data_IF_691189976395
#
_entry.id   IF_691189976395
#
_cell.length_a   1.000
_cell.length_b   1.000
_cell.length_c   1.000
_cell.angle_alpha   90.00
_cell.angle_beta   90.00
_cell.angle_gamma   90.00
#
_symmetry.space_group_name_H-M   'P 1'
#
loop_
_entity.id
_entity.type
_entity.pdbx_description
1 polymer ?
#
# COMPACT_ATOMS: atom_id res chain seq x y z
N UNK A 1 -5.78 11.02 -4.97
CA UNK A 1 -4.15 10.03 -4.83
C UNK A 1 -5.41 8.89 -5.98
N UNK A 2 -4.55 8.84 -7.42
CA UNK A 2 -4.98 8.22 -8.18
C UNK A 2 -4.89 6.32 -8.35
N UNK A 3 -4.30 6.04 -7.56
CA UNK A 3 -4.15 4.58 -7.03
C UNK A 3 -3.45 4.04 -6.28
N UNK A 4 -3.44 3.18 -5.33
CA UNK A 4 -2.24 2.31 -4.70
C UNK A 4 -1.87 1.09 -5.25
N UNK A 5 -1.08 0.78 -5.70
CA UNK A 5 -0.49 -0.28 -6.50
C UNK A 5 0.25 -1.44 -5.06
N UNK A 6 -0.41 -2.73 -5.33
CA UNK A 6 0.44 -4.34 -4.56
C UNK A 6 0.98 -4.36 -6.06
N UNK A 7 2.50 -5.50 -5.74
CA UNK A 7 2.98 -6.30 -6.24
C UNK A 7 2.46 -7.67 -5.82
N UNK A 8 1.95 -8.76 -6.69
CA UNK A 8 1.75 -9.65 -6.59
C UNK A 8 2.79 -10.69 -6.78
N UNK A 9 2.86 -12.13 -6.64
CA UNK A 9 4.31 -12.86 -6.52
C UNK A 9 4.36 -13.50 -7.98
N UNK A 10 3.27 -13.33 -8.74
CA UNK A 10 3.49 -13.71 -10.57
C UNK A 10 2.48 -13.02 -11.43
N UNK A 11 2.55 -13.87 -12.48
CA UNK A 11 1.32 -13.30 -13.62
C UNK A 11 0.21 -14.10 -13.63
N UNK A 12 0.40 -15.76 -13.04
CA UNK A 12 -0.44 -16.42 -12.49
C UNK A 12 -1.60 -16.30 -11.32
N UNK A 13 -0.53 -15.86 -10.35
CA UNK A 13 -1.56 -15.04 -9.24
C UNK A 13 -2.24 -13.67 -9.77
N UNK A 14 -1.47 -13.06 -10.51
CA UNK A 14 -2.70 -11.93 -11.10
C UNK A 14 -3.71 -12.48 -11.56
N UNK A 15 -3.63 -12.97 -13.02
CA UNK A 15 -4.88 -13.82 -13.33
C UNK A 15 -5.95 -14.46 -12.71
N UNK A 16 -5.23 -14.65 -11.34
CA UNK A 16 -6.45 -15.45 -10.77
C UNK A 16 -6.97 -14.25 -9.73
N UNK A 17 -6.28 -13.56 -8.90
CA UNK A 17 -7.04 -12.36 -8.69
C UNK A 17 -7.91 -11.64 -9.09
N UNK A 18 -7.27 -11.33 -10.77
CA UNK A 18 -8.53 -10.43 -11.83
C UNK A 18 -9.73 -11.34 -11.56
N UNK A 19 -9.77 -12.79 -11.73
CA UNK A 19 -10.73 -13.40 -11.30
C UNK A 19 -11.80 -13.34 -10.17
N UNK A 20 -11.08 -13.70 -9.32
CA UNK A 20 -11.43 -13.61 -7.88
C UNK A 20 -12.35 -11.79 -7.85
N UNK A 21 -11.84 -11.19 -8.03
CA UNK A 21 -12.21 -9.58 -8.07
C UNK A 21 -13.60 -9.86 -8.67
N UNK A 22 -13.50 -10.20 -10.00
CA UNK A 22 -14.74 -10.00 -10.58
C UNK A 22 -16.02 -11.11 -10.15
N UNK A 23 -15.57 -12.41 -9.81
CA UNK A 23 -15.90 -13.07 -8.84
C UNK A 23 -17.02 -12.47 -7.81
N UNK A 24 -16.57 -11.78 -6.67
CA UNK A 24 -16.63 -11.00 -6.06
C UNK A 24 -17.64 -9.79 -6.16
N UNK A 25 -17.69 -9.31 -7.77
CA UNK A 25 -18.61 -7.94 -8.28
C UNK A 25 -17.55 -6.90 -8.23
N UNK A 26 -16.60 -7.05 -8.13
CA UNK A 26 -15.37 -5.13 -8.56
C UNK A 26 -15.30 -4.82 -9.83
N UNK A 27 -15.74 -3.99 -9.83
CA UNK A 27 -15.37 -3.17 -11.31
C UNK A 27 -13.83 -3.60 -11.64
N UNK A 28 -13.45 -4.49 -12.77
CA UNK A 28 -12.31 -4.38 -13.02
C UNK A 28 -11.97 -3.81 -14.72
N UNK A 29 -10.63 -3.33 -14.59
CA UNK A 29 -9.98 -2.50 -15.53
C UNK A 29 -8.50 -3.17 -15.63
N UNK A 30 -8.15 -3.80 -17.17
CA UNK A 30 -7.14 -4.32 -17.68
C UNK A 30 -6.39 -2.95 -17.68
N UNK A 31 -5.08 -2.63 -17.14
CA UNK A 31 -4.34 -1.69 -17.90
C UNK A 31 -2.96 -2.16 -18.00
N UNK A 32 -2.55 -1.60 -19.96
CA UNK A 32 -1.34 -2.16 -20.62
C UNK A 32 -0.31 -2.06 -20.00
N UNK A 33 0.52 -2.99 -20.15
CA UNK A 33 2.21 -2.60 -20.07
C UNK A 33 2.83 -1.70 -20.27
N UNK A 34 3.48 -0.90 -19.97
CA UNK A 34 4.16 0.32 -19.82
C UNK A 34 3.21 1.72 -20.38
N UNK A 35 1.98 1.58 -19.59
CA UNK A 35 1.11 3.23 -18.89
C UNK A 35 2.07 3.42 -18.29
N UNK A 36 2.14 2.67 -17.13
CA UNK A 36 3.15 3.00 -16.11
C UNK A 36 4.74 2.51 -16.23
N UNK A 37 5.41 3.50 -16.38
CA UNK A 37 6.61 3.56 -16.80
C UNK A 37 7.45 2.25 -16.18
N UNK A 38 7.75 1.41 -16.29
CA UNK A 38 8.99 0.32 -16.03
C UNK A 38 8.08 -0.40 -15.54
N UNK A 39 6.72 -0.72 -15.79
CA UNK A 39 5.57 -1.32 -15.04
C UNK A 39 5.26 -2.35 -16.09
N UNK A 40 5.07 -3.57 -16.06
CA UNK A 40 4.04 -4.53 -16.43
C UNK A 40 2.60 -4.12 -16.48
N UNK A 41 2.32 -4.96 -17.54
CA UNK A 41 0.13 -4.98 -17.59
C UNK A 41 -0.21 -4.96 -15.66
N UNK A 42 -1.17 -4.11 -15.71
CA UNK A 42 -1.80 -3.88 -14.07
C UNK A 42 -3.22 -4.37 -14.53
N UNK A 43 -4.13 -4.61 -13.35
CA UNK A 43 -5.90 -5.40 -12.90
C UNK A 43 -6.13 -4.13 -11.78
N UNK A 44 -6.42 -3.20 -12.41
CA UNK A 44 -7.11 -2.06 -11.44
C UNK A 44 -8.76 -2.20 -11.30
N UNK A 45 -9.03 -2.47 -10.26
CA UNK A 45 -10.39 -1.88 -9.23
C UNK A 45 -10.63 -0.87 -8.25
N UNK A 46 -11.85 -0.83 -8.08
CA UNK A 46 -12.63 -0.05 -7.09
C UNK A 46 -12.91 -0.67 -5.73
N UNK A 47 -12.13 -0.55 -4.63
CA UNK A 47 -12.68 -0.57 -3.36
C UNK A 47 -13.77 0.06 -2.93
N UNK A 48 -14.85 -0.86 -2.20
CA UNK A 48 -15.94 0.03 -1.68
C UNK A 48 -15.49 1.07 -0.45
N UNK A 49 -14.58 1.42 -0.81
CA UNK A 49 -14.12 2.51 0.46
C UNK A 49 -14.11 4.13 -0.65
N UNK A 50 -14.21 3.61 -2.22
CA UNK A 50 -13.88 4.36 -3.05
C UNK A 50 -12.94 4.67 -3.47
N UNK A 51 -11.37 3.81 -3.58
CA UNK A 51 -10.16 4.14 -3.41
C UNK A 51 -10.15 2.67 -4.96
N UNK A 52 -9.48 3.88 -5.64
CA UNK A 52 -8.17 2.56 -6.66
C UNK A 52 -7.21 1.65 -6.39
N UNK A 53 -7.53 0.68 -6.65
CA UNK A 53 -6.31 -0.05 -6.26
C UNK A 53 -5.56 -0.82 -7.71
N UNK A 54 -4.73 -1.25 -7.87
CA UNK A 54 -3.97 -2.26 -8.86
C UNK A 54 -2.96 -2.75 -8.40
N UNK A 55 -3.08 -4.09 -9.40
CA UNK A 55 -2.41 -5.36 -8.83
C UNK A 55 -1.47 -5.37 -9.97
N UNK A 56 0.09 -5.82 -9.83
CA UNK A 56 0.95 -6.10 -10.97
C UNK A 56 1.97 -7.34 -10.35
N UNK A 57 2.31 -8.01 -11.45
CA UNK A 57 3.57 -9.22 -11.46
C UNK A 57 4.50 -8.38 -11.43
N UNK A 58 4.95 -7.94 -12.64
CA UNK A 58 6.18 -7.62 -13.39
C UNK A 58 6.20 -5.90 -13.33
N UNK A 59 7.57 -5.39 -12.88
CA UNK A 59 8.16 -4.19 -12.86
C UNK A 59 9.47 -4.18 -12.75
N UNK A 60 10.22 -3.30 -13.98
CA UNK A 60 11.69 -3.47 -13.81
C UNK A 60 12.26 -2.97 -12.68
N UNK A 61 13.33 -4.36 -12.15
CA UNK A 61 14.42 -3.85 -11.39
C UNK A 61 15.56 -3.20 -11.49
N UNK A 62 15.73 -1.57 -11.00
CA UNK A 62 17.06 -0.89 -11.41
C UNK A 62 18.30 -1.37 -10.57
N UNK A 63 18.08 -2.12 -9.24
CA UNK A 63 19.11 -2.41 -8.39
C UNK A 63 19.13 -1.94 -7.19
N UNK A 64 19.68 -2.09 -6.43
CA UNK A 64 19.83 -1.46 -5.11
C UNK A 64 20.56 0.02 -4.96
N UNK A 65 19.38 0.69 -5.32
CA UNK A 65 20.31 2.35 -4.84
C UNK A 65 21.64 2.56 -3.71
N UNK A 66 22.50 2.64 -4.41
CA UNK A 66 23.51 3.56 -2.89
C UNK A 66 24.50 2.32 -2.80
N UNK A 67 24.30 0.89 -3.01
CA UNK A 67 24.74 -0.41 -2.50
C UNK A 67 25.13 -1.31 -3.33
N UNK A 68 25.80 -2.33 -2.96
CA UNK A 68 26.12 -3.51 -4.23
C UNK A 68 24.73 -4.48 -4.16
N UNK A 69 24.43 -5.26 -5.16
CA UNK A 69 23.79 -6.52 -4.91
C UNK A 69 24.08 -7.66 -4.43
N UNK A 70 25.48 -7.91 -4.39
CA UNK A 70 26.46 -9.03 -4.21
C UNK A 70 26.71 -8.50 -2.72
N UNK A 71 26.88 -8.88 -1.86
CA UNK A 71 27.35 -8.36 -0.56
C UNK A 71 27.13 -7.11 0.03
N UNK A 72 25.57 -6.60 -0.24
CA UNK A 72 25.43 -5.09 -0.38
C UNK A 72 26.02 -4.73 0.88
N UNK A 73 27.21 -3.24 1.11
CA UNK A 73 26.85 -2.41 2.53
C UNK A 73 25.76 -2.41 3.23
N UNK A 74 25.93 -2.11 4.20
CA UNK A 74 24.85 -1.96 5.46
C UNK A 74 23.85 -0.49 5.05
N UNK A 75 24.00 0.23 4.64
CA UNK A 75 23.41 1.31 4.12
C UNK A 75 24.07 2.08 2.98
N UNK A 76 23.15 2.83 2.22
CA UNK A 76 23.69 3.73 1.23
C UNK A 76 25.08 4.78 1.52
N UNK A 77 25.89 5.31 1.34
CA UNK A 77 26.85 6.71 1.66
C UNK A 77 26.26 7.95 1.14
N UNK A 78 26.08 8.63 1.78
CA UNK A 78 25.68 10.12 0.98
C UNK A 78 24.12 10.41 0.86
N UNK A 79 23.67 9.91 1.80
CA UNK A 79 22.01 10.02 1.79
C UNK A 79 22.03 11.33 2.24
N UNK A 80 20.48 12.36 1.56
CA UNK A 80 20.41 13.09 2.11
C UNK A 80 19.08 13.69 2.46
N UNK A 81 18.99 14.95 3.44
CA UNK A 81 17.60 14.83 3.81
C UNK A 81 16.87 14.04 4.70
N UNK A 82 15.35 13.37 4.68
CA UNK A 82 15.12 13.09 5.73
C UNK A 82 15.59 11.42 5.51
N UNK A 83 16.12 11.17 4.22
CA UNK A 83 16.86 9.68 4.26
C UNK A 83 15.52 8.65 4.10
N UNK A 84 14.23 8.97 3.26
CA UNK A 84 13.35 7.74 3.80
C UNK A 84 14.11 6.08 2.91
N UNK A 85 13.56 5.07 3.29
CA UNK A 85 14.56 4.14 2.78
C UNK A 85 13.37 3.43 1.81
N UNK A 86 12.19 3.53 2.16
CA UNK A 86 11.50 2.67 1.50
C UNK A 86 9.64 3.25 1.48
N UNK A 87 8.88 3.04 0.56
CA UNK A 87 7.70 3.30 0.50
C UNK A 87 6.93 2.00 2.12
N UNK A 88 6.42 2.55 2.66
CA UNK A 88 5.80 1.59 3.86
C UNK A 88 3.98 1.21 4.14
N UNK A 89 3.39 2.48 3.52
CA UNK A 89 2.19 1.77 3.71
C UNK A 89 1.21 3.26 3.54
N UNK A 90 -0.04 2.84 3.11
CA UNK A 90 -1.03 4.36 2.79
C UNK A 90 -1.92 3.99 4.01
N UNK A 91 -2.51 4.93 4.48
CA UNK A 91 -3.60 5.56 5.64
C UNK A 91 -4.58 5.83 4.53
N UNK A 92 -5.94 5.29 4.39
CA UNK A 92 -6.99 5.89 3.81
C UNK A 92 -8.41 6.07 4.34
N UNK A 93 -8.83 7.36 4.10
CA UNK A 93 -10.24 7.64 4.24
C UNK A 93 -11.36 7.53 3.72
N UNK A 94 -12.09 6.59 4.17
CA UNK A 94 -13.79 6.16 3.29
C UNK A 94 -15.00 5.66 4.31
N UNK A 95 -15.92 5.05 3.60
CA UNK A 95 -17.01 4.44 3.92
C UNK A 95 -16.74 3.41 4.13
N UNK A 96 -17.95 2.32 4.46
CA UNK A 96 -17.85 1.14 4.22
C UNK A 96 -17.02 0.09 4.34
N UNK A 97 -16.21 -0.08 5.81
CA UNK A 97 -14.96 -0.37 5.92
C UNK A 97 -15.34 -1.84 6.25
N UNK A 98 -16.59 -2.55 6.58
CA UNK A 98 -17.00 -3.38 6.43
C UNK A 98 -16.96 -4.54 5.32
N UNK A 99 -17.19 -3.62 4.19
CA UNK A 99 -17.07 -4.42 2.79
C UNK A 99 -15.79 -4.06 2.97
N UNK A 100 -14.98 -3.68 2.60
CA UNK A 100 -13.55 -2.75 2.17
C UNK A 100 -12.91 -4.59 2.95
N UNK A 101 -12.67 -4.78 4.59
CA UNK A 101 -12.34 -5.47 5.16
C UNK A 101 -12.69 -6.76 4.25
N UNK A 102 -13.66 -7.57 4.19
CA UNK A 102 -14.13 -8.91 3.51
C UNK A 102 -13.43 -8.58 2.08
N UNK A 103 -13.50 -7.59 1.03
CA UNK A 103 -12.46 -7.50 0.01
C UNK A 103 -11.20 -8.01 0.34
N UNK A 104 -10.60 -7.56 1.30
CA UNK A 104 -9.09 -7.18 1.34
C UNK A 104 -8.81 -8.48 2.19
N UNK A 105 -9.79 -9.38 3.22
CA UNK A 105 -9.14 -10.30 3.66
C UNK A 105 -9.54 -11.83 3.08
N UNK A 106 -10.62 -11.68 2.36
CA UNK A 106 -11.41 -12.89 1.21
C UNK A 106 -11.07 -13.09 0.10
N UNK A 107 -10.47 -12.04 -0.75
CA UNK A 107 -10.31 -11.97 -2.09
C UNK A 107 -8.91 -11.72 -2.11
N UNK A 108 -7.93 -10.56 -1.77
CA UNK A 108 -6.86 -10.39 -1.51
C UNK A 108 -5.49 -11.06 -0.50
N UNK A 109 -6.30 -11.83 0.25
CA UNK A 109 -5.33 -12.63 1.38
C UNK A 109 -4.52 -11.60 2.51
N UNK A 110 -5.65 -10.65 2.68
CA UNK A 110 -4.72 -9.53 3.97
C UNK A 110 -5.36 -10.51 5.32
N UNK A 111 -4.67 -9.99 6.28
CA UNK A 111 -5.16 -10.13 7.82
C UNK A 111 -5.48 -9.31 8.70
N UNK A 112 -6.34 -8.89 9.02
CA UNK A 112 -6.25 -8.39 10.43
C UNK A 112 -5.61 -8.14 11.52
N UNK A 113 -4.46 -6.73 11.47
CA UNK A 113 -3.36 -6.94 12.40
C UNK A 113 -4.36 -6.29 13.88
N UNK A 114 -4.81 -5.04 13.68
CA UNK A 114 -5.30 -4.28 14.71
C UNK A 114 -6.42 -3.54 14.10
N UNK A 115 -7.49 -3.15 14.68
CA UNK A 115 -8.51 -2.38 14.73
C UNK A 115 -9.51 -1.43 15.71
N UNK A 116 -10.06 -0.34 15.65
CA UNK A 116 -10.65 0.10 16.89
C UNK A 116 -11.90 0.42 16.31
N UNK A 117 -13.06 -0.07 17.19
CA UNK A 117 -14.12 -0.30 17.63
C UNK A 117 -14.93 0.56 18.44
N UNK A 118 -16.05 1.43 18.33
CA UNK A 118 -16.82 2.03 19.38
C UNK A 118 -17.53 0.99 20.32
N UNK A 119 -18.73 1.55 21.06
CA UNK A 119 -19.08 0.97 22.05
C UNK A 119 -20.30 -0.26 21.62
N UNK A 120 -20.87 0.04 20.41
CA UNK A 120 -21.76 -0.60 19.91
C UNK A 120 -20.54 -1.96 19.20
N UNK A 121 -19.77 -1.50 18.90
CA UNK A 121 -18.86 -2.38 18.59
C UNK A 121 -18.51 -2.40 16.83
N UNK A 122 -19.02 -1.23 16.39
CA UNK A 122 -19.15 -0.72 14.76
C UNK A 122 -17.41 -0.55 14.27
N UNK A 123 -16.79 -1.09 13.71
CA UNK A 123 -15.76 -0.48 13.46
C UNK A 123 -15.56 0.71 12.60
N UNK A 124 -14.50 1.39 13.54
CA UNK A 124 -14.08 2.91 12.98
C UNK A 124 -12.56 2.99 12.00
N UNK A 125 -11.62 1.48 12.05
CA UNK A 125 -10.22 1.96 12.15
C UNK A 125 -10.30 -0.10 11.50
N UNK A 126 -9.45 0.30 10.49
CA UNK A 126 -8.87 -1.30 10.58
C UNK A 126 -7.37 -1.48 9.42
N UNK A 127 -6.74 -2.17 10.23
CA UNK A 127 -5.39 -2.06 9.79
C UNK A 127 -4.60 -3.70 9.23
N UNK A 128 -4.53 -3.33 8.13
CA UNK A 128 -4.73 -5.09 7.20
C UNK A 128 -3.41 -4.89 6.58
N UNK A 129 -2.44 -6.27 6.67
CA UNK A 129 -1.14 -6.69 6.56
C UNK A 129 -1.25 -7.93 5.56
N UNK A 130 -0.58 -8.04 4.68
CA UNK A 130 -0.04 -8.88 3.99
C UNK A 130 1.58 -9.65 4.41
N UNK A 131 2.12 -9.13 5.40
CA UNK A 131 3.32 -9.30 5.77
C UNK A 131 3.57 -9.43 7.06
N UNK A 132 5.08 -9.50 8.11
CA UNK A 132 5.19 -9.65 9.50
C UNK A 132 5.42 -7.67 10.20
N UNK A 133 4.26 -6.99 8.75
CA UNK A 133 4.91 -5.31 9.00
C UNK A 133 3.24 -5.15 10.19
N UNK A 134 2.88 -3.89 10.50
CA UNK A 134 1.79 -3.88 11.42
C UNK A 134 0.74 -3.45 10.51
N UNK A 135 1.30 -3.07 9.01
CA UNK A 135 0.14 -3.06 8.04
C UNK A 135 0.55 -2.42 6.83
N UNK A 136 -0.08 -3.18 6.01
CA UNK A 136 0.57 -2.63 4.40
C UNK A 136 -0.36 -1.28 3.79
N UNK A 137 -1.86 -1.65 4.58
CA UNK A 137 -2.99 -0.52 4.04
C UNK A 137 -4.00 -0.12 5.39
N UNK A 138 -4.29 0.61 6.18
CA UNK A 138 -5.42 1.26 6.77
C UNK A 138 -6.08 1.70 6.02
N UNK A 139 -7.52 1.64 6.91
CA UNK A 139 -8.65 2.61 6.88
C UNK A 139 -9.36 2.99 8.06
N UNK A 140 -9.68 3.98 7.76
CA UNK A 140 -10.68 4.82 8.84
C UNK A 140 -11.96 5.35 8.57
N UNK A 141 -12.91 5.47 8.82
CA UNK A 141 -14.37 5.79 8.95
C UNK A 141 -14.13 7.38 8.74
N UNK A 142 -14.89 7.67 7.51
CA UNK A 142 -14.77 8.73 7.27
C UNK A 142 -16.02 8.90 6.09
N UNK A 143 -16.85 9.94 6.38
CA UNK A 143 -17.95 10.46 5.52
C UNK A 143 -17.90 10.37 3.95
N UNK A 144 -16.97 10.60 3.61
CA UNK A 144 -16.52 11.10 1.98
C UNK A 144 -15.62 9.75 1.48
N UNK A 145 -16.14 9.05 1.10
CA UNK A 145 -15.27 7.91 0.17
C UNK A 145 -13.93 8.65 -0.30
N UNK A 146 -12.86 7.32 -0.82
CA UNK A 146 -11.77 7.88 -1.76
C UNK A 146 -10.83 9.14 -1.27
N UNK A 147 -10.87 9.26 -0.05
CA UNK A 147 -10.29 10.08 0.69
C UNK A 147 -8.68 9.83 1.43
N UNK A 148 -7.74 10.34 0.83
CA UNK A 148 -6.35 9.79 0.90
C UNK A 148 -5.95 10.68 2.28
N UNK A 149 -5.47 9.95 3.60
CA UNK A 149 -4.95 10.38 4.47
C UNK A 149 -3.66 10.75 4.41
N UNK A 150 -2.66 10.04 4.76
CA UNK A 150 -1.19 9.43 4.66
C UNK A 150 -0.75 8.79 3.57
N UNK A 151 0.28 8.66 3.27
CA UNK A 151 1.61 8.23 2.73
C UNK A 151 2.51 7.56 3.64
N UNK A 152 2.87 6.87 3.88
CA UNK A 152 4.09 6.79 5.19
C UNK A 152 5.29 6.32 4.50
N UNK A 153 6.82 6.44 4.90
CA UNK A 153 7.98 6.04 4.39
C UNK A 153 8.92 6.19 5.71
N UNK A 154 9.57 4.56 5.39
CA UNK A 154 10.11 3.91 6.43
C UNK A 154 11.15 4.89 6.76
N UNK A 155 11.90 5.64 7.97
CA UNK A 155 13.47 6.02 8.16
C UNK A 155 13.52 4.51 9.55
N UNK A 156 15.19 4.94 9.59
CA UNK A 156 15.79 3.09 10.45
C UNK A 156 15.47 3.49 11.82
N UNK A 157 15.52 4.79 12.32
CA UNK A 157 15.80 4.96 13.83
C UNK A 157 14.46 5.77 13.91
N UNK A 158 14.46 6.35 15.66
CA UNK A 158 13.38 6.99 15.94
C UNK A 158 14.04 8.46 15.84
N UNK A 159 15.27 8.42 16.11
CA UNK A 159 16.16 9.89 15.85
C UNK A 159 16.45 10.22 14.24
N UNK A 160 16.50 9.44 13.61
CA UNK A 160 16.25 9.70 12.19
C UNK A 160 14.63 10.52 11.82
N UNK A 161 13.37 9.90 12.24
CA UNK A 161 12.37 10.75 12.80
C UNK A 161 12.13 12.18 13.26
N UNK A 162 13.38 12.41 14.52
CA UNK A 162 13.34 13.48 14.61
C UNK A 162 13.98 14.60 14.16
N UNK A 163 15.35 14.12 13.78
CA UNK A 163 15.78 14.86 12.73
C UNK A 163 15.47 15.35 10.88
N UNK A 164 14.04 14.30 10.64
CA UNK A 164 13.51 14.76 9.60
C UNK A 164 12.43 16.00 10.29
N UNK A 165 11.74 15.99 11.53
CA UNK A 165 11.19 17.38 12.05
C UNK A 165 12.12 17.83 11.85
N UNK A 166 13.04 18.69 12.53
CA UNK A 166 13.69 19.64 12.60
C UNK A 166 13.89 19.59 10.47
N UNK A 167 14.44 19.00 9.95
CA UNK A 167 14.79 19.30 8.77
C UNK A 167 13.40 19.83 7.73
N UNK A 168 12.34 20.04 8.45
CA UNK A 168 10.68 20.56 8.13
C UNK A 168 10.92 21.57 8.89
N UNK A 169 10.96 21.97 9.80
CA UNK A 169 10.85 23.39 10.85
C UNK A 169 12.40 24.03 11.04
N UNK A 170 13.09 24.07 10.57
CA UNK A 170 14.40 24.87 10.10
C UNK A 170 13.80 25.58 8.82
N UNK A 171 13.79 27.03 9.07
CA UNK A 171 13.90 28.71 8.49
C UNK A 171 14.88 29.18 8.10
#
# INVERSE_FOLDING_TARGET
>A
MDFMGFKVVDEVSLQQLEQDLQAHGCSVEQVPAGELNSCGRRVRFQAPSGHHFELYADKEYTGKWGVNEVNPEAWPRDLKGMSAVRFDHCLLYGDELQATYELFTEVLGFYLAEQVVDAEGIRLAQFLSLSTKAHDVAFIQHAEKGKFHHASFLLDTWEDVLRAADLISMT
#
